data_IF_801732050363
#
_entry.id   IF_801732050363
#
_cell.length_a   1.000
_cell.length_b   1.000
_cell.length_c   1.000
_cell.angle_alpha   90.00
_cell.angle_beta   90.00
_cell.angle_gamma   90.00
#
_symmetry.space_group_name_H-M   'P 1'
#
loop_
_entity.id
_entity.type
_entity.pdbx_description
1 polymer ?
#
# COMPACT_ATOMS: atom_id res chain seq x y z
N UNK A 1 -9.59 -24.90 -29.97
CA UNK A 1 -8.11 -24.44 -29.03
C UNK A 1 -8.31 -22.75 -28.71
N UNK A 2 -8.17 -22.82 -27.62
CA UNK A 2 -7.97 -21.54 -27.22
C UNK A 2 -6.60 -20.77 -27.27
N UNK A 3 -5.96 -19.61 -27.88
CA UNK A 3 -4.78 -19.28 -27.74
C UNK A 3 -4.56 -18.53 -26.79
N UNK A 4 -2.87 -18.40 -26.50
CA UNK A 4 -3.07 -17.12 -25.38
C UNK A 4 -3.62 -16.06 -25.46
N UNK A 5 -3.03 -15.28 -26.98
CA UNK A 5 -3.47 -14.40 -27.19
C UNK A 5 -5.13 -13.74 -27.66
N UNK A 6 -5.61 -14.79 -27.81
CA UNK A 6 -6.79 -14.64 -27.36
C UNK A 6 -7.23 -14.69 -26.02
N UNK A 7 -7.17 -14.92 -24.95
CA UNK A 7 -7.02 -15.03 -23.46
C UNK A 7 -6.62 -13.70 -23.24
N UNK A 8 -4.89 -12.91 -23.69
CA UNK A 8 -4.67 -11.80 -23.37
C UNK A 8 -4.47 -10.89 -24.77
N UNK A 9 -5.52 -10.59 -25.10
CA UNK A 9 -6.08 -9.04 -26.46
C UNK A 9 -4.68 -8.29 -26.17
N UNK A 10 -4.05 -7.78 -27.30
CA UNK A 10 -3.41 -6.49 -27.49
C UNK A 10 -3.56 -5.22 -26.21
N UNK A 11 -4.79 -5.14 -26.73
CA UNK A 11 -5.20 -4.01 -25.81
C UNK A 11 -5.30 -3.90 -24.30
N UNK A 12 -5.40 -5.37 -23.73
CA UNK A 12 -5.33 -5.99 -22.50
C UNK A 12 -3.53 -5.65 -21.88
N UNK A 13 -2.86 -6.55 -22.98
CA UNK A 13 -1.16 -6.38 -22.84
C UNK A 13 -0.78 -4.82 -22.78
N UNK A 14 -1.50 -4.16 -23.26
CA UNK A 14 -1.28 -2.60 -23.79
C UNK A 14 -1.33 -1.96 -22.14
N UNK A 15 -2.64 -2.19 -21.98
CA UNK A 15 -3.25 -1.32 -20.91
C UNK A 15 -2.37 -1.66 -19.33
N UNK A 16 -2.15 -3.24 -19.64
CA UNK A 16 -1.31 -3.18 -18.22
C UNK A 16 0.30 -3.15 -18.50
N UNK A 17 1.08 -3.04 -19.37
CA UNK A 17 2.10 -2.30 -19.47
C UNK A 17 2.05 -0.44 -19.46
N UNK A 18 1.01 -0.05 -19.64
CA UNK A 18 0.78 1.43 -19.65
C UNK A 18 0.68 1.87 -18.01
N UNK A 19 -0.32 0.84 -17.35
CA UNK A 19 -0.47 1.15 -16.06
C UNK A 19 0.70 0.69 -15.03
N UNK A 20 1.77 -0.17 -15.38
CA UNK A 20 3.23 -0.41 -14.58
C UNK A 20 3.94 0.81 -14.85
N UNK A 21 4.16 1.32 -15.74
CA UNK A 21 4.90 2.38 -16.17
C UNK A 21 4.65 3.59 -14.90
N UNK A 22 4.10 3.47 -14.34
CA UNK A 22 4.04 4.23 -12.79
C UNK A 22 3.12 5.64 -12.80
N UNK A 23 3.09 6.45 -12.19
CA UNK A 23 1.97 7.45 -12.15
C UNK A 23 1.69 8.65 -12.97
N UNK A 24 2.27 8.96 -13.95
CA UNK A 24 2.17 9.55 -14.80
C UNK A 24 0.81 9.58 -15.50
N UNK A 25 -0.07 10.43 -15.73
CA UNK A 25 -1.48 9.94 -16.36
C UNK A 25 -2.23 9.41 -15.43
N UNK A 26 -1.76 8.80 -14.49
CA UNK A 26 -2.64 7.80 -13.64
C UNK A 26 -3.71 7.86 -14.15
N UNK A 27 -5.04 8.67 -14.25
CA UNK A 27 -6.51 8.50 -14.08
C UNK A 27 -6.68 7.88 -15.10
N UNK A 28 -6.07 8.67 -16.55
CA UNK A 28 -6.06 8.25 -18.06
C UNK A 28 -5.90 6.59 -18.44
N UNK A 29 -4.50 5.95 -17.15
CA UNK A 29 -4.08 4.85 -17.48
C UNK A 29 -5.21 4.08 -16.94
N UNK A 30 -5.59 4.62 -15.83
CA UNK A 30 -6.92 3.78 -14.80
C UNK A 30 -8.63 3.29 -15.69
N UNK A 31 -8.21 4.56 -15.94
CA UNK A 31 -10.00 4.21 -16.95
C UNK A 31 -9.79 3.32 -18.19
N UNK A 32 -8.71 3.27 -18.92
CA UNK A 32 -8.22 2.58 -19.87
C UNK A 32 -8.22 1.00 -19.36
N UNK A 33 -7.49 0.92 -18.29
CA UNK A 33 -7.19 -0.54 -17.96
C UNK A 33 -8.88 -1.07 -17.70
N UNK A 34 -9.68 -0.31 -16.68
CA UNK A 34 -11.28 -0.38 -16.48
C UNK A 34 -11.63 -0.70 -17.63
N UNK A 35 -12.04 0.02 -18.92
CA UNK A 35 -12.53 -0.36 -20.17
C UNK A 35 -12.23 -1.12 -20.82
N UNK A 36 -10.72 -1.98 -20.41
CA UNK A 36 -10.18 -2.65 -21.45
C UNK A 36 -10.84 -3.99 -20.47
N UNK A 37 -10.44 -4.08 -19.39
CA UNK A 37 -11.02 -5.18 -18.47
C UNK A 37 -12.80 -5.52 -18.46
N UNK A 38 -13.71 -4.44 -18.95
CA UNK A 38 -14.92 -4.27 -18.81
C UNK A 38 -15.18 -5.37 -19.89
N UNK A 39 -13.98 -4.63 -21.10
CA UNK A 39 -14.60 -5.13 -22.39
C UNK A 39 -14.52 -6.99 -22.43
N UNK A 40 -13.84 -7.28 -21.67
CA UNK A 40 -13.29 -8.75 -22.04
C UNK A 40 -14.09 -9.90 -20.71
N UNK A 41 -15.59 -9.68 -20.50
CA UNK A 41 -15.86 -10.66 -19.74
C UNK A 41 -15.77 -12.03 -19.86
N UNK A 42 -15.36 -12.61 -21.22
CA UNK A 42 -15.69 -14.08 -21.45
C UNK A 42 -14.26 -14.55 -20.49
N UNK A 43 -12.89 -13.95 -20.43
CA UNK A 43 -11.40 -14.08 -19.86
C UNK A 43 -11.56 -13.44 -18.65
N UNK A 44 -12.86 -12.81 -18.02
CA UNK A 44 -12.46 -12.43 -16.65
C UNK A 44 -12.12 -13.01 -15.64
N UNK A 45 -12.14 -14.51 -15.52
CA UNK A 45 -12.37 -14.87 -14.27
C UNK A 45 -10.43 -15.53 -14.31
N UNK A 46 -9.57 -14.89 -15.47
CA UNK A 46 -8.50 -15.45 -15.63
C UNK A 46 -7.38 -13.85 -15.07
N UNK A 47 -8.57 -12.80 -14.38
CA UNK A 47 -7.79 -11.53 -14.30
C UNK A 47 -8.88 -10.81 -12.86
N UNK A 48 -9.68 -10.77 -12.62
CA UNK A 48 -10.83 -10.48 -11.53
C UNK A 48 -11.06 -11.01 -10.65
N UNK A 49 -9.97 -12.54 -10.16
CA UNK A 49 -9.80 -12.90 -8.90
C UNK A 49 -9.76 -11.73 -7.81
N UNK A 50 -10.56 -12.59 -6.90
CA UNK A 50 -10.52 -11.72 -5.64
C UNK A 50 -9.77 -12.03 -4.42
N UNK A 51 -8.32 -11.42 -4.15
CA UNK A 51 -6.91 -12.03 -2.69
C UNK A 51 -8.33 -12.24 -2.20
N UNK A 52 -7.61 -13.38 -0.95
CA UNK A 52 -8.63 -13.23 0.12
C UNK A 52 -8.02 -11.68 0.86
N UNK A 53 -6.41 -10.96 0.98
CA UNK A 53 -6.03 -9.96 1.38
C UNK A 53 -5.12 -9.14 0.58
N UNK A 54 -5.08 -7.99 0.67
CA UNK A 54 -3.75 -7.04 0.02
C UNK A 54 -3.45 -6.00 0.61
N UNK A 55 -2.10 -5.68 0.59
CA UNK A 55 -1.39 -4.78 0.98
C UNK A 55 -0.69 -3.64 0.54
N UNK A 56 -1.20 -2.18 0.43
CA UNK A 56 -0.93 -1.38 0.75
C UNK A 56 0.29 -0.19 0.75
N UNK A 57 1.62 -0.17 1.00
CA UNK A 57 2.45 1.37 1.20
C UNK A 57 2.39 2.52 0.45
N UNK A 58 2.05 2.94 1.36
CA UNK A 58 1.95 4.83 1.27
C UNK A 58 2.94 5.65 1.92
N UNK A 59 3.78 6.37 1.39
CA UNK A 59 4.80 7.30 1.45
C UNK A 59 4.02 8.86 2.04
N UNK A 60 4.13 9.43 3.21
CA UNK A 60 3.64 10.51 3.84
C UNK A 60 4.67 11.77 4.63
N UNK A 61 4.30 12.70 4.61
CA UNK A 61 5.11 13.53 5.47
C UNK A 61 4.93 12.96 6.54
N UNK A 62 6.25 13.47 7.81
CA UNK A 62 6.30 12.98 9.12
C UNK A 62 5.27 13.67 9.94
N UNK A 63 5.08 14.93 9.47
CA UNK A 63 4.10 15.87 10.30
C UNK A 63 2.73 15.48 9.57
N UNK A 64 2.33 15.20 8.53
CA UNK A 64 1.02 14.67 8.10
C UNK A 64 0.27 12.94 8.85
N UNK A 65 1.38 12.13 8.64
CA UNK A 65 1.24 10.75 9.55
C UNK A 65 1.20 10.97 11.07
N UNK A 66 2.08 11.81 11.87
CA UNK A 66 1.60 12.16 12.78
C UNK A 66 -0.15 13.06 13.22
N UNK A 67 -0.38 13.71 12.17
CA UNK A 67 -2.12 14.13 11.69
C UNK A 67 -2.37 12.69 11.53
N UNK A 68 -2.31 11.47 10.56
CA UNK A 68 -2.95 10.83 9.76
C UNK A 68 -3.77 9.74 10.67
N UNK A 69 -2.61 9.97 11.68
CA UNK A 69 -4.29 9.12 13.14
C UNK A 69 -5.45 9.51 12.75
N UNK A 70 -5.69 10.70 12.53
CA UNK A 70 -7.17 11.60 12.41
C UNK A 70 -7.35 12.15 10.85
N UNK A 71 -7.06 11.08 10.07
CA UNK A 71 -7.37 11.50 8.32
C UNK A 71 -8.32 10.19 8.57
N UNK A 72 -9.50 10.24 9.15
CA UNK A 72 -10.50 8.79 8.49
C UNK A 72 -10.60 8.12 7.19
N UNK A 73 -10.00 8.72 6.53
CA UNK A 73 -10.08 8.90 5.43
C UNK A 73 -8.39 9.22 4.24
N UNK A 74 -8.58 8.67 3.38
CA UNK A 74 -7.40 8.84 2.05
C UNK A 74 -8.73 8.44 1.02
N UNK A 75 -9.35 9.68 -0.05
CA UNK A 75 -9.53 9.57 -0.91
C UNK A 75 -8.53 9.01 -2.58
N UNK A 76 -8.87 8.16 -3.27
CA UNK A 76 -8.58 7.81 -4.55
C UNK A 76 -9.44 7.09 -5.58
N UNK A 77 -8.64 7.21 -6.74
CA UNK A 77 -10.02 6.57 -7.51
C UNK A 77 -9.64 5.10 -7.74
N UNK A 78 -8.26 5.14 -8.16
CA UNK A 78 -7.81 3.79 -8.69
C UNK A 78 -6.52 3.61 -7.74
N UNK A 79 -6.17 2.32 -7.63
CA UNK A 79 -4.42 2.30 -6.61
C UNK A 79 -3.99 0.93 -7.15
N UNK A 80 -2.90 0.52 -6.94
CA UNK A 80 -2.23 -0.63 -6.97
C UNK A 80 -1.40 -1.43 -5.44
N UNK A 81 -2.22 -2.30 -5.22
CA UNK A 81 -2.20 -3.08 -4.34
C UNK A 81 -1.19 -4.01 -4.41
N UNK A 82 -0.49 -5.09 -3.72
CA UNK A 82 0.03 -6.18 -3.68
C UNK A 82 -0.49 -7.47 -2.70
N UNK A 83 -1.10 -8.46 -2.90
CA UNK A 83 -0.94 -9.71 -2.37
C UNK A 83 -0.12 -9.99 -1.38
N UNK A 84 1.24 -9.81 -1.36
CA UNK A 84 2.69 -9.95 -0.58
C UNK A 84 2.92 -8.87 0.64
N UNK A 85 2.58 -8.99 2.15
CA UNK A 85 3.58 -8.35 2.66
C UNK A 85 4.84 -7.43 2.59
N UNK A 86 5.45 -8.75 2.30
CA UNK A 86 7.20 -8.69 1.93
C UNK A 86 7.55 -7.69 0.54
N UNK A 87 6.31 -7.73 0.04
CA UNK A 87 6.36 -6.52 -1.20
C UNK A 87 5.99 -5.19 -1.09
N UNK A 88 4.86 -5.15 -0.22
CA UNK A 88 4.99 -3.90 0.83
C UNK A 88 5.70 -3.37 1.47
N UNK A 89 6.50 -3.76 2.25
CA UNK A 89 7.29 -3.58 2.83
C UNK A 89 8.78 -3.01 2.25
N UNK A 90 9.40 -3.92 1.28
CA UNK A 90 10.51 -3.61 -0.19
C UNK A 90 10.22 -2.60 -0.75
N UNK A 91 8.65 -2.29 -1.22
CA UNK A 91 8.27 -1.31 -1.84
C UNK A 91 9.19 0.23 -2.05
N UNK A 92 9.49 0.40 -2.79
CA UNK A 92 10.00 1.74 -3.35
C UNK A 92 11.20 1.95 -2.15
N UNK A 93 12.43 0.44 -2.13
CA UNK A 93 13.48 0.85 -1.09
C UNK A 93 13.40 0.85 0.12
N UNK A 94 12.23 0.34 0.67
CA UNK A 94 12.13 -0.05 2.30
C UNK A 94 11.67 1.18 2.97
N UNK A 95 11.99 1.65 4.15
CA UNK A 95 11.47 2.88 4.79
C UNK A 95 12.34 4.07 4.38
N UNK A 96 11.30 5.19 4.27
CA UNK A 96 11.65 6.16 3.64
C UNK A 96 12.33 7.37 4.91
N UNK A 97 13.48 7.98 3.97
CA UNK A 97 14.26 8.63 4.98
C UNK A 97 13.26 9.90 4.95
N UNK A 98 13.80 10.46 6.52
CA UNK A 98 13.15 11.90 6.97
C UNK A 98 13.40 12.97 5.78
N UNK A 99 12.13 13.85 5.63
CA UNK A 99 10.87 14.08 6.79
C UNK A 99 10.01 12.89 6.53
N UNK A 100 10.06 11.87 5.35
CA UNK A 100 9.34 11.05 5.30
C UNK A 100 8.88 9.92 6.12
N UNK A 101 7.76 9.08 6.32
CA UNK A 101 7.56 8.05 6.98
C UNK A 101 6.28 7.32 6.35
N UNK A 102 6.17 5.86 6.08
CA UNK A 102 5.69 5.13 5.42
C UNK A 102 4.64 4.54 6.05
N UNK A 103 3.17 4.22 5.86
CA UNK A 103 2.22 3.15 6.29
C UNK A 103 1.76 2.51 5.47
N UNK A 104 1.50 0.78 6.16
CA UNK A 104 1.01 -0.26 5.23
C UNK A 104 -0.33 0.10 5.78
N UNK A 105 -1.07 -0.12 4.59
CA UNK A 105 -2.73 -0.61 4.62
C UNK A 105 -2.52 -2.16 4.29
N UNK A 106 -3.61 -2.57 5.24
CA UNK A 106 -4.06 -3.98 4.92
C UNK A 106 -5.64 -3.93 4.65
N UNK A 107 -6.11 -4.86 3.82
CA UNK A 107 -7.57 -4.87 3.86
C UNK A 107 -7.73 -6.22 2.69
N UNK A 108 -9.33 -6.50 2.95
CA UNK A 108 -10.06 -7.41 2.60
C UNK A 108 -10.89 -6.67 1.07
N UNK A 109 -10.54 -7.03 0.02
CA UNK A 109 -10.98 -6.44 -1.18
C UNK A 109 -12.52 -6.59 -1.43
N UNK A 110 -13.14 -6.11 -1.62
CA UNK A 110 -14.51 -6.90 -2.53
C UNK A 110 -14.32 -7.06 -3.94
N UNK A 111 -14.73 -8.29 -4.45
CA UNK A 111 -14.93 -8.77 -5.98
C UNK A 111 -14.86 -8.20 -6.79
N UNK A 112 -16.40 -6.91 -6.53
CA UNK A 112 -16.56 -5.45 -7.59
C UNK A 112 -15.49 -4.69 -7.27
N UNK A 113 -14.61 -4.59 -6.24
CA UNK A 113 -13.42 -3.33 -6.17
C UNK A 113 -12.32 -3.68 -7.07
N UNK A 114 -12.62 -5.04 -7.60
CA UNK A 114 -10.61 -5.83 -8.45
C UNK A 114 -10.73 -5.25 -9.74
N UNK A 115 -10.48 -4.26 -10.19
CA UNK A 115 -10.22 -4.47 -12.30
C UNK A 115 -9.22 -4.97 -12.28
N UNK A 116 -8.01 -5.70 -11.83
CA UNK A 116 -7.30 -6.80 -12.65
C UNK A 116 -6.38 -6.77 -11.52
N UNK A 117 -6.08 -8.33 -11.05
CA UNK A 117 -5.09 -9.08 -10.35
C UNK A 117 -3.98 -9.43 -11.41
N UNK A 118 -3.01 -8.58 -11.15
CA UNK A 118 -1.98 -8.91 -12.09
C UNK A 118 -1.11 -9.73 -11.61
N UNK A 119 -0.84 -10.45 -10.21
CA UNK A 119 -0.67 -11.83 -10.08
C UNK A 119 -1.16 -12.59 -10.86
N UNK A 120 -2.69 -12.95 -10.62
CA UNK A 120 -3.20 -14.03 -11.42
C UNK A 120 -2.91 -14.14 -13.13
N UNK A 121 -2.54 -12.92 -13.42
CA UNK A 121 -2.66 -13.11 -14.98
C UNK A 121 -1.34 -13.46 -15.10
N UNK A 122 -0.28 -13.09 -14.45
CA UNK A 122 1.00 -13.74 -14.57
C UNK A 122 1.29 -14.91 -14.01
N UNK A 123 0.19 -15.08 -13.13
CA UNK A 123 0.27 -17.37 -12.66
C UNK A 123 -0.52 -18.11 -13.34
N UNK A 124 -0.92 -17.63 -14.54
CA UNK A 124 -2.75 -18.44 -15.16
C UNK A 124 -1.57 -19.37 -16.00
N UNK A 125 -2.65 -20.29 -15.53
CA UNK A 125 -1.59 -21.79 -16.21
C UNK A 125 -0.66 -22.32 -15.58
N UNK A 126 0.24 -22.70 -16.59
CA UNK A 126 1.91 -23.09 -16.02
C UNK A 126 2.53 -21.99 -15.74
N UNK A 127 2.17 -20.68 -16.20
CA UNK A 127 2.56 -19.07 -16.26
C UNK A 127 3.43 -19.02 -17.78
N UNK A 128 3.25 -19.96 -18.08
CA UNK A 128 3.17 -19.89 -20.01
C UNK A 128 2.49 -18.85 -20.68
N UNK A 129 1.34 -18.60 -20.28
CA UNK A 129 0.10 -17.61 -20.96
C UNK A 129 0.10 -16.04 -21.62
N UNK A 130 1.08 -15.69 -20.31
CA UNK A 130 1.64 -14.54 -20.56
C UNK A 130 2.98 -13.72 -21.61
N UNK A 131 3.93 -14.76 -21.18
CA UNK A 131 4.99 -15.00 -21.93
C UNK A 131 4.39 -15.27 -23.69
N UNK A 132 3.89 -16.38 -23.75
CA UNK A 132 3.40 -16.47 -25.18
C UNK A 132 2.43 -15.48 -26.11
N UNK A 133 1.54 -15.15 -25.14
CA UNK A 133 0.97 -14.01 -25.67
C UNK A 133 1.55 -12.42 -25.54
N UNK A 134 2.90 -12.38 -24.92
CA UNK A 134 3.48 -11.13 -25.33
C UNK A 134 4.51 -11.06 -26.64
N UNK A 135 5.04 -12.67 -26.50
CA UNK A 135 5.79 -13.09 -27.48
C UNK A 135 5.05 -12.66 -28.74
N UNK A 136 4.02 -13.01 -28.90
CA UNK A 136 3.23 -13.12 -30.52
C UNK A 136 3.14 -12.03 -30.67
N UNK A 137 2.89 -11.23 -30.02
CA UNK A 137 2.43 -9.83 -30.11
C UNK A 137 3.80 -8.81 -30.49
N UNK A 138 4.69 -9.12 -29.81
CA UNK A 138 6.32 -8.38 -30.04
C UNK A 138 6.62 -9.44 -31.37
N UNK A 139 6.67 -10.31 -31.84
CA UNK A 139 7.57 -10.94 -32.60
C UNK A 139 6.90 -11.15 -34.15
N UNK A 140 5.45 -11.08 -33.85
CA UNK A 140 4.32 -11.44 -35.27
C UNK A 140 3.69 -10.45 -35.06
N UNK A 141 3.44 -9.31 -34.47
CA UNK A 141 2.61 -8.56 -34.82
C UNK A 141 3.54 -6.95 -34.48
N UNK A 142 4.60 -6.86 -34.03
CA UNK A 142 5.76 -5.98 -33.80
C UNK A 142 5.28 -4.61 -32.72
N UNK A 143 4.78 -5.32 -31.78
CA UNK A 143 4.29 -4.41 -30.69
C UNK A 143 5.62 -4.18 -29.97
N UNK A 144 5.69 -3.60 -28.93
CA UNK A 144 6.71 -3.37 -27.36
C UNK A 144 6.23 -3.21 -26.31
N UNK A 145 6.48 -3.77 -25.31
CA UNK A 145 5.94 -3.78 -24.07
C UNK A 145 7.17 -3.29 -22.84
N UNK A 146 7.92 -2.10 -23.35
CA UNK A 146 9.27 -2.07 -22.79
C UNK A 146 9.52 -1.18 -21.17
N UNK A 147 7.62 -1.01 -20.74
CA UNK A 147 7.54 -0.05 -20.21
C UNK A 147 7.24 -0.13 -18.76
N UNK A 148 6.55 -0.91 -18.63
CA UNK A 148 5.72 -1.72 -17.74
C UNK A 148 5.85 -3.80 -17.54
N UNK A 149 5.16 -4.25 -18.36
CA UNK A 149 5.76 -5.74 -18.62
C UNK A 149 6.89 -6.28 -18.50
N UNK A 150 7.81 -5.61 -19.18
CA UNK A 150 9.17 -6.09 -19.28
C UNK A 150 9.85 -5.53 -17.87
N UNK A 151 9.91 -4.40 -17.89
CA UNK A 151 10.93 -4.16 -16.18
C UNK A 151 10.14 -4.45 -15.48
N UNK A 152 8.97 -4.51 -15.01
CA UNK A 152 8.31 -5.34 -13.35
C UNK A 152 7.88 -6.18 -13.44
N UNK A 153 7.19 -6.86 -14.83
CA UNK A 153 6.93 -8.50 -14.60
C UNK A 153 5.68 -8.34 -12.89
N UNK A 154 5.87 -9.67 -12.92
CA UNK A 154 5.22 -9.98 -11.67
C UNK A 154 5.77 -9.68 -10.17
N UNK A 155 6.41 -9.39 -9.94
CA UNK A 155 7.67 -9.05 -8.98
C UNK A 155 7.00 -8.21 -7.97
N UNK A 156 6.02 -7.09 -7.99
CA UNK A 156 4.97 -6.34 -7.40
C UNK A 156 3.63 -7.60 -6.91
N UNK A 157 3.37 -8.72 -7.36
CA UNK A 157 2.15 -9.27 -7.07
C UNK A 157 1.19 -8.38 -6.96
N UNK A 158 0.78 -7.32 -8.42
CA UNK A 158 -0.16 -6.46 -7.92
C UNK A 158 -1.82 -6.68 -8.30
N UNK A 159 -2.45 -5.61 -7.42
CA UNK A 159 -3.43 -6.18 -8.03
C UNK A 159 -4.39 -4.78 -7.57
N UNK A 160 -4.94 -4.15 -8.80
CA UNK A 160 -5.43 -2.56 -9.14
C UNK A 160 -6.86 -3.25 -9.16
N UNK A 161 -7.29 -1.72 -7.61
CA UNK A 161 -8.58 -1.61 -7.12
C UNK A 161 -9.02 -0.61 -7.42
N UNK A 162 -10.56 -0.50 -8.07
CA UNK A 162 -11.26 0.93 -8.09
C UNK A 162 -12.00 1.13 -6.99
N UNK A 163 -11.16 1.80 -6.21
CA UNK A 163 -11.16 2.39 -4.64
C UNK A 163 -11.50 3.78 -4.56
N UNK A 164 -12.41 4.30 -4.00
CA UNK A 164 -13.08 5.70 -3.61
C UNK A 164 -12.15 6.05 -2.37
N UNK A 165 -11.99 5.26 -1.46
CA UNK A 165 -11.30 5.87 -0.08
C UNK A 165 -10.90 4.43 0.81
N UNK A 166 -9.88 4.90 0.90
CA UNK A 166 -8.86 3.77 2.36
C UNK A 166 -8.70 4.46 3.56
N UNK A 167 -9.64 3.74 4.79
CA UNK A 167 -9.83 4.06 5.86
C UNK A 167 -8.69 3.88 6.76
N UNK A 168 -8.59 4.93 7.98
CA UNK A 168 -8.26 4.74 8.53
C UNK A 168 -7.91 3.42 9.24
N UNK A 169 -9.28 2.79 9.69
CA UNK A 169 -9.17 1.43 9.88
C UNK A 169 -7.90 0.48 9.24
N UNK A 170 -7.73 0.75 8.38
CA UNK A 170 -6.72 -0.30 6.93
C UNK A 170 -5.67 -0.17 7.45
N UNK A 171 -5.23 0.73 8.68
CA UNK A 171 -3.87 0.82 8.64
C UNK A 171 -3.11 -0.46 9.36
N UNK A 172 -2.01 -1.15 8.96
CA UNK A 172 -1.57 -2.08 9.73
C UNK A 172 -0.23 -2.08 10.08
N UNK A 173 0.19 -1.13 9.18
CA UNK A 173 2.30 -0.79 10.03
C UNK A 173 2.18 0.59 10.06
N UNK A 174 3.51 1.06 10.85
CA UNK A 174 3.70 2.26 10.25
C UNK A 174 5.50 2.41 10.23
N UNK A 175 6.32 2.65 9.45
CA UNK A 175 7.78 2.52 8.73
C UNK A 175 8.32 3.74 9.41
N UNK A 176 9.64 3.59 9.87
CA UNK A 176 10.07 4.62 9.86
C UNK A 176 10.31 5.05 11.98
N UNK A 177 9.59 4.19 12.59
CA UNK A 177 9.65 4.72 14.34
C UNK A 177 10.91 4.73 14.89
N UNK A 178 11.86 4.03 14.31
CA UNK A 178 13.55 3.83 14.68
C UNK A 178 14.19 5.33 14.43
N UNK A 179 13.59 6.04 13.19
CA UNK A 179 13.90 7.62 13.75
C UNK A 179 13.02 8.54 14.29
N UNK A 180 12.43 8.48 14.63
CA UNK A 180 11.32 9.19 16.31
C UNK A 180 12.20 8.65 17.61
N UNK A 181 12.84 7.47 17.68
CA UNK A 181 13.09 6.70 18.82
C UNK A 181 14.36 7.73 18.85
N UNK A 182 15.02 7.91 17.80
CA UNK A 182 16.66 8.76 17.72
C UNK A 182 16.72 10.46 18.18
N UNK A 183 15.18 10.72 17.83
CA UNK A 183 15.15 12.34 17.30
C UNK A 183 13.67 13.17 18.35
N UNK A 184 13.16 12.19 19.37
CA UNK A 184 12.81 12.76 20.35
C UNK A 184 13.94 12.72 21.44
N UNK A 185 14.33 13.97 21.43
CA UNK A 185 15.53 14.64 22.88
C UNK A 185 14.48 14.47 24.00
N UNK A 186 15.06 13.44 24.37
CA UNK A 186 14.61 13.08 26.04
C UNK A 186 13.34 14.13 26.83
N UNK A 187 12.35 13.53 26.01
CA UNK A 187 11.36 14.31 26.92
C UNK A 187 11.19 13.86 27.78
N UNK A 188 11.88 14.88 29.17
CA UNK A 188 11.72 14.78 30.32
C UNK A 188 12.71 15.41 30.53
N UNK A 189 12.70 16.62 31.31
CA UNK A 189 13.68 17.55 32.43
C UNK A 189 13.89 16.10 33.30
N UNK A 190 15.10 15.89 33.31
CA UNK A 190 16.08 15.01 34.59
C UNK A 190 15.04 15.41 35.89
N UNK A 191 13.82 15.37 36.14
CA UNK A 191 13.65 14.94 37.88
C UNK A 191 14.66 13.84 38.41
N UNK A 192 14.62 13.97 39.70
CA UNK A 192 15.63 12.79 40.21
C UNK A 192 14.86 11.80 40.50
N UNK A 193 13.34 11.94 40.91
CA UNK A 193 12.23 10.93 40.76
C UNK A 193 11.73 10.46 39.48
N UNK A 194 12.40 10.88 38.28
CA UNK A 194 11.77 10.63 37.17
C UNK A 194 11.99 9.10 36.23
N UNK A 195 11.43 8.36 35.53
CA UNK A 195 11.39 7.43 34.81
C UNK A 195 12.30 7.16 33.93
N UNK A 196 13.24 6.77 33.92
CA UNK A 196 14.69 6.67 32.84
C UNK A 196 14.14 6.73 31.27
N UNK A 197 15.26 6.99 30.81
CA UNK A 197 15.10 6.78 29.15
C UNK A 197 14.53 5.49 28.83
N UNK A 198 15.58 4.79 29.58
CA UNK A 198 15.33 3.21 29.30
C UNK A 198 14.11 2.64 29.80
N UNK A 199 13.47 3.01 31.04
CA UNK A 199 12.50 2.57 31.68
C UNK A 199 10.98 3.18 30.28
N UNK A 200 11.05 3.96 30.36
CA UNK A 200 10.07 4.77 29.39
C UNK A 200 9.79 4.26 28.11
N UNK A 201 11.21 4.05 27.37
CA UNK A 201 11.33 2.93 26.15
C UNK A 201 10.67 1.52 26.38
N UNK A 202 10.84 1.30 27.87
CA UNK A 202 10.62 -0.30 28.16
C UNK A 202 8.90 -0.59 28.46
N UNK A 203 8.73 1.05 28.99
CA UNK A 203 6.90 1.04 29.88
C UNK A 203 6.42 1.40 28.10
N UNK A 204 6.84 2.26 26.94
CA UNK A 204 5.90 2.08 25.93
C UNK A 204 5.52 1.24 24.94
N UNK A 205 7.27 0.47 24.38
CA UNK A 205 7.22 -0.51 24.31
C UNK A 205 6.97 -2.26 24.50
N UNK A 206 7.23 -2.15 25.72
CA UNK A 206 6.56 -3.64 26.43
C UNK A 206 4.92 -3.68 27.07
N UNK A 207 4.61 -2.19 27.25
CA UNK A 207 3.18 -2.09 27.95
C UNK A 207 1.80 -1.90 27.15
N UNK A 208 2.24 -2.16 25.63
CA UNK A 208 1.34 -2.13 24.28
C UNK A 208 0.68 -3.67 24.13
N UNK A 209 -0.11 -4.24 24.42
CA UNK A 209 -0.59 -5.37 23.84
C UNK A 209 -0.49 -5.14 22.56
N UNK A 210 0.29 -6.62 21.78
CA UNK A 210 -0.01 -6.65 20.37
C UNK A 210 1.06 -5.88 19.51
N UNK A 211 1.82 -4.94 20.23
CA UNK A 211 2.90 -4.57 19.21
C UNK A 211 4.11 -5.31 19.03
N UNK A 212 3.91 -5.63 17.57
CA UNK A 212 5.15 -6.39 16.95
C UNK A 212 5.78 -5.58 16.35
N UNK A 213 7.89 -5.59 16.67
CA UNK A 213 8.35 -4.94 15.64
C UNK A 213 8.77 -6.00 15.09
N UNK A 214 8.88 -5.89 13.52
CA UNK A 214 9.77 -6.49 12.79
C UNK A 214 11.37 -7.19 13.39
N UNK A 215 11.86 -8.06 13.05
CA UNK A 215 13.01 -8.59 13.54
C UNK A 215 14.47 -7.36 13.41
N UNK A 216 14.14 -6.70 12.47
CA UNK A 216 14.94 -5.21 11.81
C UNK A 216 14.91 -3.97 12.95
N UNK A 217 13.74 -4.28 13.20
CA UNK A 217 13.48 -2.77 14.36
C UNK A 217 12.23 -1.91 13.25
N UNK A 218 12.36 -1.84 12.17
CA UNK A 218 12.30 -0.99 11.39
C UNK A 218 10.26 -1.08 10.87
N UNK A 219 9.64 -1.73 11.10
CA UNK A 219 8.12 -1.63 10.96
C UNK A 219 7.74 -2.16 11.99
N UNK A 220 6.67 -1.44 12.71
CA UNK A 220 5.56 -1.63 13.75
C UNK A 220 4.45 -2.26 13.64
N UNK A 221 4.23 -2.83 13.33
CA UNK A 221 2.89 -3.87 13.44
C UNK A 221 1.71 -3.98 14.14
N UNK A 222 0.74 -3.30 13.80
CA UNK A 222 -0.38 -2.88 14.80
C UNK A 222 -1.51 -3.89 15.31
N UNK A 223 -1.43 -5.23 14.87
CA UNK A 223 -2.80 -6.00 14.79
C UNK A 223 -3.41 -5.68 16.16
N UNK A 224 -3.27 -5.27 17.60
CA UNK A 224 -4.16 -4.85 18.56
C UNK A 224 -3.68 -3.52 18.86
N UNK A 225 -2.77 -2.74 18.23
CA UNK A 225 -2.10 -1.44 19.25
C UNK A 225 -2.82 -0.77 18.53
N UNK A 226 -3.53 -0.74 17.05
CA UNK A 226 -4.53 0.14 16.17
C UNK A 226 -5.49 1.12 16.74
N UNK A 227 -6.58 0.19 17.57
CA UNK A 227 -7.70 0.45 18.31
C UNK A 227 -6.62 1.66 19.27
N UNK A 228 -6.00 1.66 20.66
CA UNK A 228 -5.42 1.71 21.28
C UNK A 228 -4.73 3.44 21.02
N UNK A 229 -4.03 3.20 20.25
CA UNK A 229 -3.01 4.63 19.48
C UNK A 229 -3.68 5.52 18.67
N UNK A 230 -5.27 5.00 18.29
CA UNK A 230 -5.98 6.08 17.71
C UNK A 230 -7.10 6.89 18.65
N UNK A 231 -7.00 6.12 19.84
CA UNK A 231 -7.34 6.92 20.95
C UNK A 231 -7.01 7.54 21.62
N UNK A 232 -5.27 7.09 21.65
CA UNK A 232 -4.86 8.52 22.07
C UNK A 232 -4.41 9.53 21.27
N UNK A 233 -4.64 9.13 20.03
CA UNK A 233 -4.32 10.14 19.10
C UNK A 233 -5.50 10.91 19.26
N UNK A 234 -6.49 10.47 18.66
CA UNK A 234 -7.93 11.25 18.93
C UNK A 234 -7.73 12.03 20.45
N UNK A 235 -7.42 11.72 21.25
CA UNK A 235 -7.78 12.49 22.45
C UNK A 235 -6.78 13.42 22.27
N UNK A 236 -5.49 13.21 22.02
CA UNK A 236 -4.25 14.38 21.57
C UNK A 236 -4.29 15.41 20.83
N UNK A 237 -5.27 15.02 19.51
CA UNK A 237 -5.83 15.63 18.75
C UNK A 237 -6.94 16.64 19.62
N UNK A 238 -7.79 16.36 20.42
CA UNK A 238 -9.22 17.42 20.73
C UNK A 238 -8.10 18.02 21.79
N UNK A 239 -7.22 17.72 22.43
CA UNK A 239 -6.95 18.34 23.66
C UNK A 239 -6.15 19.32 23.22
N UNK A 240 -5.33 18.90 21.49
CA UNK A 240 -4.64 20.43 20.81
C UNK A 240 -6.06 21.44 20.58
N UNK A 241 -6.89 20.80 19.91
CA UNK A 241 -7.68 21.52 19.59
C UNK A 241 -8.41 22.54 20.77
N UNK A 242 -8.88 22.04 21.96
CA UNK A 242 -9.17 22.31 22.80
C UNK A 242 -8.65 23.76 23.23
N UNK A 243 -6.98 23.31 23.44
CA UNK A 243 -5.81 24.09 23.86
C UNK A 243 -5.53 25.70 23.25
N UNK A 244 -6.34 25.28 21.44
CA UNK A 244 -6.15 26.56 20.73
C UNK A 244 -7.38 27.02 20.91
N UNK A 245 -8.26 26.76 21.13
CA UNK A 245 -10.20 27.90 21.24
C UNK A 245 -10.42 28.34 22.44
N UNK A 246 -9.39 28.41 23.40
CA UNK A 246 -9.13 29.76 24.06
C UNK A 246 -8.35 30.43 24.12
N UNK A 247 -8.69 31.70 23.53
CA UNK A 247 -8.46 33.28 23.87
C UNK A 247 -9.55 34.10 23.46
N UNK A 248 -10.57 34.30 24.22
CA UNK A 248 -11.28 35.69 24.44
C UNK A 248 -10.86 36.76 24.85
N UNK A 249 -10.66 37.79 23.55
CA UNK A 249 -10.04 39.16 23.34
C UNK A 249 -11.84 39.33 24.47
#
# INVERSE_FOLDING_TARGET
MQYPWDLLPFDLLKAIDDWQSGSHNKVAKADTLKSVCASLKHVQSMFASCPPEVFRRVQINKKIADSVGVADAVIEDVSAWTTDIDVAFGFKGGIPKYPKTALIYRRVPLSTEVIINLNDVYGHGDGTTLPAAVAYWQTTMGHVFDKGIDKYGASQKEVVLDEHVILGGEIHCFGGHQSILNRVPNIGTQSADGMSDAEAKRTILGNTPGLLVTPSGEWTVYAQASENIRERLRERVETAINATSFTPI
#
